data_IF_938126318535
#
_entry.id   IF_938126318535
#
_cell.length_a   1.000
_cell.length_b   1.000
_cell.length_c   1.000
_cell.angle_alpha   90.00
_cell.angle_beta   90.00
_cell.angle_gamma   90.00
#
_symmetry.space_group_name_H-M   'P 1'
#
loop_
_entity.id
_entity.type
_entity.pdbx_description
1 polymer ?
#
# COMPACT_ATOMS: atom_id res chain seq x y z
N UNK A 1 -3.75 -25.25 5.00
CA UNK A 1 -2.47 -24.03 3.70
C UNK A 1 -1.97 -24.88 2.88
N UNK A 2 -2.02 -24.90 1.55
CA UNK A 2 -0.36 -25.73 0.75
C UNK A 2 1.12 -25.12 1.03
N UNK A 3 1.49 -25.28 2.10
CA UNK A 3 2.94 -24.67 1.63
C UNK A 3 4.07 -25.15 1.19
N UNK A 4 3.71 -26.19 0.29
CA UNK A 4 4.59 -26.70 -0.65
C UNK A 4 5.38 -25.73 -1.57
N UNK A 5 3.89 -24.66 -1.76
CA UNK A 5 4.24 -23.84 -3.14
C UNK A 5 4.69 -22.68 -2.87
N UNK A 6 5.29 -22.00 -1.62
CA UNK A 6 5.36 -21.12 -0.42
C UNK A 6 7.15 -21.18 -0.56
N UNK A 7 7.22 -20.32 -1.46
CA UNK A 7 8.89 -19.62 -1.63
C UNK A 7 9.26 -18.35 -0.49
N UNK A 8 10.71 -18.52 -0.14
CA UNK A 8 10.88 -17.75 1.01
C UNK A 8 12.33 -17.04 0.62
N UNK A 9 12.90 -16.26 0.00
CA UNK A 9 14.45 -15.71 -0.29
C UNK A 9 15.09 -15.46 1.17
N UNK A 10 16.21 -15.54 1.44
CA UNK A 10 16.26 -15.60 2.81
C UNK A 10 18.42 -15.52 2.26
N UNK A 11 18.50 -14.03 3.16
CA UNK A 11 19.86 -13.98 3.22
C UNK A 11 20.74 -14.37 3.85
N UNK A 12 21.84 -15.49 3.07
CA UNK A 12 23.14 -15.87 3.97
C UNK A 12 23.44 -15.44 5.38
N UNK A 13 23.50 -14.41 5.53
CA UNK A 13 24.11 -13.40 6.71
C UNK A 13 22.82 -14.04 8.33
N UNK A 14 21.61 -14.11 7.37
CA UNK A 14 20.60 -14.72 8.03
C UNK A 14 20.43 -16.06 8.99
N UNK A 15 21.95 -17.02 8.42
CA UNK A 15 21.87 -18.44 8.83
C UNK A 15 22.11 -18.52 10.31
N UNK A 16 22.50 -17.12 11.15
CA UNK A 16 22.79 -17.17 12.27
C UNK A 16 21.55 -17.04 13.18
N UNK A 17 20.52 -16.46 12.68
CA UNK A 17 19.47 -16.46 13.54
C UNK A 17 18.34 -17.15 13.82
N UNK A 18 18.43 -18.57 13.39
CA UNK A 18 18.11 -19.76 13.57
C UNK A 18 16.59 -19.91 13.20
N UNK A 19 16.55 -18.39 12.43
CA UNK A 19 15.00 -18.51 11.71
C UNK A 19 15.08 -19.14 10.32
N UNK A 20 15.82 -19.19 9.59
CA UNK A 20 15.93 -20.32 8.28
C UNK A 20 16.12 -21.66 8.60
N UNK A 21 15.83 -21.93 9.60
CA UNK A 21 16.18 -23.80 10.63
C UNK A 21 14.46 -23.96 10.94
N UNK A 22 13.72 -22.79 11.61
CA UNK A 22 12.51 -22.98 11.87
C UNK A 22 11.60 -23.20 10.47
N UNK A 23 11.79 -22.15 9.76
CA UNK A 23 11.37 -21.92 8.45
C UNK A 23 11.59 -23.07 7.40
N UNK A 24 12.66 -24.09 7.67
CA UNK A 24 12.54 -25.49 7.35
C UNK A 24 11.73 -26.33 7.91
N UNK A 25 11.72 -26.02 9.18
CA UNK A 25 10.78 -27.24 10.16
C UNK A 25 9.22 -27.16 9.62
N UNK A 26 9.08 -25.65 9.43
CA UNK A 26 7.27 -25.61 8.67
C UNK A 26 7.41 -26.12 7.69
N UNK A 27 8.11 -26.50 6.73
CA UNK A 27 7.90 -26.95 5.52
C UNK A 27 8.48 -25.93 4.04
N UNK A 28 8.66 -24.68 4.25
CA UNK A 28 8.24 -23.92 3.29
C UNK A 28 9.72 -24.27 2.44
N UNK A 29 9.27 -23.70 1.10
CA UNK A 29 10.77 -23.88 0.14
C UNK A 29 11.77 -22.66 0.32
N UNK A 30 12.30 -22.74 1.02
CA UNK A 30 13.72 -21.65 1.06
C UNK A 30 14.78 -21.71 0.31
N UNK A 31 15.26 -20.76 -0.51
CA UNK A 31 16.48 -20.18 -1.30
C UNK A 31 17.24 -19.29 -0.31
N UNK A 32 18.33 -19.79 -0.07
CA UNK A 32 19.72 -19.00 0.54
C UNK A 32 20.33 -18.07 -0.69
N UNK A 33 20.58 -16.67 -0.44
CA UNK A 33 21.10 -16.05 -1.21
C UNK A 33 22.04 -15.09 -0.82
N UNK A 34 22.65 -13.98 -1.22
CA UNK A 34 23.28 -13.20 -1.04
C UNK A 34 22.31 -11.96 -1.61
N UNK A 35 21.67 -11.22 -0.95
CA UNK A 35 20.61 -10.50 -1.43
C UNK A 35 21.22 -9.38 -0.80
N UNK A 36 21.51 -8.06 -2.02
CA UNK A 36 22.22 -7.14 -2.11
C UNK A 36 20.97 -5.68 -0.54
N UNK A 37 19.77 -5.81 -0.67
CA UNK A 37 19.58 -5.28 0.60
C UNK A 37 18.29 -5.90 1.27
N UNK A 38 18.08 -5.67 2.55
CA UNK A 38 17.10 -7.02 3.49
C UNK A 38 17.65 -8.45 3.80
N UNK A 39 16.67 -8.77 3.91
CA UNK A 39 17.25 -10.36 4.48
C UNK A 39 16.12 -11.44 4.54
N UNK A 40 15.01 -11.08 3.94
CA UNK A 40 13.86 -11.94 3.19
C UNK A 40 12.83 -11.42 2.53
N UNK A 41 12.97 -12.20 1.36
CA UNK A 41 12.03 -11.66 0.39
C UNK A 41 10.92 -12.60 0.25
N UNK A 42 9.81 -12.26 0.21
CA UNK A 42 8.31 -13.42 1.51
C UNK A 42 7.24 -12.76 0.30
N UNK A 43 7.49 -11.87 -1.15
CA UNK A 43 7.06 -12.18 -1.96
C UNK A 43 7.78 -11.20 -2.89
N UNK A 44 7.37 -11.46 -4.42
CA UNK A 44 8.20 -10.64 -5.73
C UNK A 44 8.80 -9.17 -5.52
N UNK A 45 7.52 -8.66 -4.74
CA UNK A 45 7.64 -7.21 -4.30
C UNK A 45 7.48 -6.16 -2.57
N UNK A 46 8.31 -7.48 -2.15
CA UNK A 46 7.94 -7.41 -0.67
C UNK A 46 9.04 -7.95 0.10
N UNK A 47 10.15 -7.06 0.58
CA UNK A 47 11.21 -7.23 1.34
C UNK A 47 10.80 -7.19 2.63
N UNK A 48 12.23 -7.85 3.30
CA UNK A 48 11.74 -7.80 5.37
C UNK A 48 13.17 -7.96 5.49
N UNK A 49 13.32 -6.45 6.34
CA UNK A 49 14.61 -6.72 7.18
C UNK A 49 14.32 -6.65 8.61
N UNK A 50 15.24 -7.87 9.35
CA UNK A 50 15.09 -7.84 10.64
C UNK A 50 16.40 -7.50 11.56
N UNK A 51 15.51 -6.63 12.64
CA UNK A 51 16.63 -5.96 13.36
C UNK A 51 16.14 -6.52 14.85
N UNK A 52 17.12 -6.91 15.51
CA UNK A 52 16.99 -7.08 17.42
C UNK A 52 17.23 -5.95 17.31
N UNK A 53 16.42 -5.26 18.74
CA UNK A 53 16.41 -4.49 19.36
C UNK A 53 17.77 -3.38 19.65
N UNK A 54 18.61 -4.28 20.24
CA UNK A 54 20.04 -4.08 20.41
C UNK A 54 20.66 -3.70 18.80
N UNK A 55 20.44 -4.27 17.82
CA UNK A 55 21.06 -4.08 16.62
C UNK A 55 19.86 -2.90 16.20
N UNK A 56 18.78 -2.61 16.15
CA UNK A 56 18.12 -1.31 15.80
C UNK A 56 18.60 0.09 16.39
N UNK A 57 19.08 -0.49 17.36
CA UNK A 57 19.43 1.01 18.70
C UNK A 57 21.03 1.27 18.11
N UNK A 58 21.86 0.28 17.96
CA UNK A 58 23.23 0.58 17.61
C UNK A 58 22.57 1.15 15.77
N UNK A 59 21.86 0.69 14.63
CA UNK A 59 21.61 1.01 13.67
C UNK A 59 21.22 2.70 13.24
N UNK A 60 20.54 3.17 14.75
CA UNK A 60 20.38 4.47 15.24
C UNK A 60 21.20 5.09 15.14
N UNK A 61 22.37 4.50 16.45
CA UNK A 61 23.18 5.29 16.48
C UNK A 61 24.56 5.78 15.44
N UNK A 62 24.90 4.77 14.39
CA UNK A 62 25.46 4.69 13.86
C UNK A 62 24.95 5.52 12.09
N UNK A 63 23.75 6.19 11.87
CA UNK A 63 23.03 6.07 11.30
C UNK A 63 22.65 5.68 9.77
N UNK A 64 22.75 4.50 9.87
CA UNK A 64 22.75 2.91 8.73
C UNK A 64 21.23 2.90 8.96
N UNK A 65 20.43 2.97 9.94
CA UNK A 65 19.23 2.29 9.95
C UNK A 65 18.32 3.34 8.53
N UNK A 66 18.77 4.78 8.19
CA UNK A 66 17.87 5.30 7.26
C UNK A 66 18.66 5.34 5.89
N UNK A 67 19.62 4.74 6.00
CA UNK A 67 20.30 4.27 4.75
C UNK A 67 19.50 3.15 4.70
N UNK A 68 19.57 1.97 5.19
CA UNK A 68 18.79 0.89 5.07
C UNK A 68 17.13 0.82 4.10
N UNK A 69 16.89 1.76 5.01
CA UNK A 69 15.80 2.14 4.90
C UNK A 69 15.45 2.50 2.94
N UNK A 70 16.20 3.72 2.78
CA UNK A 70 16.22 4.38 1.26
C UNK A 70 16.05 2.95 0.64
N UNK A 71 17.68 2.39 0.70
CA UNK A 71 18.12 1.02 -0.08
C UNK A 71 16.79 -0.09 -0.49
N UNK A 72 15.88 -0.34 0.52
CA UNK A 72 14.77 -0.93 0.06
C UNK A 72 13.64 -0.53 -0.73
N UNK A 73 13.60 0.89 0.16
CA UNK A 73 12.68 1.69 -0.90
C UNK A 73 12.79 2.05 -2.60
N UNK A 74 14.03 1.79 -3.00
CA UNK A 74 14.67 1.88 -3.79
C UNK A 74 14.38 0.72 -4.58
N UNK A 75 14.42 -0.43 -4.03
CA UNK A 75 14.58 -1.88 -4.80
C UNK A 75 13.33 -2.58 -4.56
N UNK A 76 12.54 -2.08 -3.86
CA UNK A 76 11.05 -2.91 -3.46
C UNK A 76 10.03 -1.99 -3.21
N UNK A 77 8.47 -2.15 -3.73
CA UNK A 77 7.49 -1.78 -3.21
C UNK A 77 7.02 -1.57 -2.15
N UNK A 78 7.17 -3.19 -1.33
CA UNK A 78 6.85 -3.30 0.03
C UNK A 78 7.74 -3.44 0.96
N UNK A 79 8.83 -2.58 1.25
CA UNK A 79 9.70 -2.52 2.19
C UNK A 79 8.72 -2.74 3.72
N UNK A 80 9.74 -3.72 4.64
CA UNK A 80 9.06 -4.23 6.10
C UNK A 80 9.95 -4.30 7.32
N UNK A 81 9.96 -3.47 7.94
CA UNK A 81 11.10 -3.65 8.98
C UNK A 81 10.02 -4.59 10.37
N UNK A 82 10.95 -5.62 10.51
CA UNK A 82 10.59 -6.48 11.60
C UNK A 82 11.35 -6.27 12.88
N UNK A 83 11.01 -6.16 14.04
CA UNK A 83 11.66 -5.97 15.19
C UNK A 83 11.21 -6.68 16.37
N UNK A 84 12.76 -7.76 16.38
CA UNK A 84 12.33 -8.74 17.66
C UNK A 84 13.31 -8.68 18.58
N UNK A 85 12.57 -8.69 19.33
CA UNK A 85 12.93 -8.41 21.22
C UNK A 85 11.73 -8.26 22.11
N UNK A 86 12.13 -8.08 23.30
CA UNK A 86 11.34 -7.50 24.36
C UNK A 86 11.41 -6.09 24.16
N UNK A 87 10.39 -5.31 24.13
CA UNK A 87 9.94 -3.41 24.47
C UNK A 87 11.16 -3.03 25.38
N UNK A 88 11.30 -3.92 26.78
CA UNK A 88 11.54 -3.10 27.99
C UNK A 88 13.14 -3.27 28.20
N UNK A 89 13.51 -4.12 26.93
CA UNK A 89 15.02 -3.93 26.65
C UNK A 89 15.48 -2.53 26.06
N UNK A 90 15.01 -2.06 25.90
CA UNK A 90 14.71 -0.63 25.34
C UNK A 90 15.91 0.61 26.55
N UNK A 91 14.75 0.85 27.62
CA UNK A 91 15.30 1.11 29.01
C UNK A 91 16.34 1.31 29.28
N UNK A 92 16.90 -0.18 29.00
CA UNK A 92 18.08 -0.63 29.87
C UNK A 92 19.22 -0.12 28.73
N UNK A 93 19.26 -0.49 27.43
CA UNK A 93 20.08 0.26 26.47
C UNK A 93 20.69 0.78 26.06
N UNK A 94 19.56 2.48 26.86
CA UNK A 94 19.99 3.82 26.13
C UNK A 94 19.14 5.00 27.33
N UNK A 95 19.95 5.49 26.90
CA UNK A 95 20.13 6.69 28.44
C UNK A 95 19.16 7.85 28.02
N UNK A 96 18.71 8.15 26.72
CA UNK A 96 17.80 8.45 26.12
C UNK A 96 16.20 7.86 25.50
N UNK A 97 15.58 7.45 25.33
CA UNK A 97 14.58 6.62 24.82
C UNK A 97 14.30 7.21 23.78
N UNK A 98 13.75 9.06 23.94
CA UNK A 98 13.38 9.60 22.62
C UNK A 98 14.70 9.39 21.11
N UNK A 99 15.53 9.05 21.42
CA UNK A 99 16.21 8.66 20.18
C UNK A 99 15.75 7.86 19.89
N UNK A 100 15.45 6.63 20.24
CA UNK A 100 14.74 5.17 19.60
C UNK A 100 13.19 5.59 18.63
N UNK A 101 12.56 6.06 20.11
CA UNK A 101 11.77 6.49 19.32
C UNK A 101 11.25 7.74 18.35
N UNK A 102 12.13 8.33 18.20
CA UNK A 102 12.19 9.42 17.33
C UNK A 102 12.23 8.71 15.88
N UNK A 103 13.54 7.91 15.77
CA UNK A 103 13.95 7.01 14.76
C UNK A 103 12.41 6.03 13.85
N UNK A 104 12.19 5.48 15.09
CA UNK A 104 11.21 4.38 14.77
C UNK A 104 10.02 5.35 14.18
N UNK A 105 9.65 6.80 15.10
CA UNK A 105 8.49 7.73 14.25
C UNK A 105 9.14 8.06 13.12
N UNK A 106 10.38 7.84 12.41
CA UNK A 106 10.63 8.63 11.00
C UNK A 106 10.56 7.37 10.16
N UNK A 107 10.89 6.05 10.53
CA UNK A 107 10.89 5.24 9.70
C UNK A 107 9.04 4.62 9.02
N UNK A 108 8.47 5.14 10.46
CA UNK A 108 7.02 5.01 10.47
C UNK A 108 6.36 5.97 9.46
N UNK A 109 6.65 7.48 9.77
CA UNK A 109 6.21 8.90 9.12
C UNK A 109 6.66 9.02 7.86
N UNK A 110 8.34 9.25 7.77
CA UNK A 110 8.37 9.63 6.56
C UNK A 110 9.04 8.46 5.51
N UNK A 111 9.44 7.21 6.26
CA UNK A 111 10.16 6.48 4.97
C UNK A 111 8.38 5.94 4.82
N UNK A 112 7.49 5.60 5.61
CA UNK A 112 6.12 4.97 5.12
C UNK A 112 6.76 3.34 5.33
N UNK A 113 7.77 2.81 5.91
CA UNK A 113 8.46 1.19 6.28
C UNK A 113 7.27 1.04 7.58
N UNK A 114 6.11 0.13 6.73
CA UNK A 114 5.40 -0.42 7.79
C UNK A 114 6.55 -1.33 9.10
N UNK A 115 6.21 -1.31 10.12
CA UNK A 115 6.89 -1.77 11.32
C UNK A 115 6.37 -3.18 12.08
N UNK A 116 7.11 -4.07 12.33
CA UNK A 116 5.79 -4.91 13.15
C UNK A 116 7.03 -5.92 14.04
N UNK A 117 6.25 -5.39 15.71
CA UNK A 117 6.96 -6.32 16.44
C UNK A 117 6.74 -7.76 16.82
N UNK A 118 8.07 -8.48 17.15
CA UNK A 118 7.77 -9.83 17.33
C UNK A 118 9.09 -10.13 18.33
N UNK A 119 8.24 -10.89 19.83
CA UNK A 119 8.88 -11.52 20.79
C UNK A 119 9.93 -12.23 20.67
N UNK A 120 10.19 -12.80 19.47
CA UNK A 120 11.23 -13.89 19.37
C UNK A 120 11.44 -14.20 18.11
N UNK A 121 12.75 -15.08 17.40
CA UNK A 121 12.58 -15.93 16.33
C UNK A 121 11.59 -16.61 15.68
N UNK A 122 10.68 -17.13 16.78
CA UNK A 122 9.69 -18.23 16.54
C UNK A 122 8.62 -17.64 15.82
N UNK A 123 8.36 -16.48 16.57
CA UNK A 123 7.20 -15.60 16.18
C UNK A 123 7.38 -14.61 14.96
N UNK A 124 8.67 -14.14 14.56
CA UNK A 124 9.47 -14.07 13.47
C UNK A 124 9.11 -15.19 11.84
N UNK A 125 9.63 -16.06 12.21
CA UNK A 125 9.21 -17.38 11.39
C UNK A 125 7.97 -17.39 10.85
N UNK A 126 6.88 -17.20 12.36
CA UNK A 126 5.25 -17.51 11.77
C UNK A 126 4.96 -16.51 11.24
N UNK A 127 5.23 -15.24 10.97
CA UNK A 127 4.68 -13.86 10.88
C UNK A 127 5.77 -13.94 9.48
N UNK A 128 6.82 -14.57 9.14
CA UNK A 128 6.79 -14.43 7.60
C UNK A 128 6.78 -15.41 6.68
N UNK A 129 6.35 -16.80 6.82
CA UNK A 129 5.24 -17.40 6.91
C UNK A 129 4.01 -17.21 5.80
N UNK A 130 3.26 -16.09 7.29
CA UNK A 130 1.81 -15.98 6.87
C UNK A 130 2.17 -14.51 6.04
N UNK A 131 3.20 -13.52 5.75
CA UNK A 131 3.20 -12.80 4.82
C UNK A 131 3.77 -13.45 3.43
N UNK A 132 4.37 -14.51 3.23
CA UNK A 132 4.58 -15.01 1.90
C UNK A 132 3.47 -15.80 1.68
N UNK A 133 2.21 -16.11 2.74
CA UNK A 133 1.38 -17.14 1.92
C UNK A 133 0.17 -16.28 2.09
N UNK A 134 0.21 -14.69 1.81
CA UNK A 134 -0.82 -13.78 1.03
C UNK A 134 -1.24 -14.31 -0.41
N UNK A 135 -1.89 -15.06 -0.48
CA UNK A 135 -2.69 -14.73 -1.77
C UNK A 135 -2.61 -13.16 -2.19
N UNK A 136 -2.56 -12.60 -3.72
CA UNK A 136 -3.06 -11.21 -4.11
C UNK A 136 -4.34 -11.38 -3.40
N UNK A 137 -4.68 -11.05 -2.04
CA UNK A 137 -5.80 -10.10 -2.10
C UNK A 137 -5.27 -8.75 -2.06
N UNK A 138 -5.49 -8.04 -3.27
CA UNK A 138 -7.01 -7.63 -3.49
C UNK A 138 -6.78 -7.92 -5.40
N UNK A 139 -7.74 -8.45 -5.74
CA UNK A 139 -8.32 -8.13 -7.27
C UNK A 139 -9.70 -7.36 -6.89
N UNK A 140 -9.90 -6.17 -6.16
CA UNK A 140 -10.32 -5.47 -5.56
C UNK A 140 -10.40 -4.34 -6.24
N UNK A 141 -10.83 -3.41 -6.77
CA UNK A 141 -10.84 -1.79 -7.68
C UNK A 141 -10.45 -1.14 -6.13
N UNK A 142 -9.15 -0.79 -6.37
CA UNK A 142 -8.68 0.35 -4.96
C UNK A 142 -9.34 1.33 -5.08
N UNK A 143 -11.05 1.77 -4.86
CA UNK A 143 -11.54 2.77 -4.26
C UNK A 143 -10.18 3.56 -3.19
N UNK A 144 -9.46 3.78 -3.67
CA UNK A 144 -8.84 5.21 -2.85
C UNK A 144 -9.64 5.81 -2.40
N UNK A 145 -9.94 5.72 -0.93
CA UNK A 145 -10.92 6.02 -0.14
C UNK A 145 -10.44 7.84 -0.01
N UNK A 146 -11.66 8.68 -0.79
CA UNK A 146 -11.37 9.72 -0.93
C UNK A 146 -11.92 10.33 0.52
N UNK A 147 -10.64 10.94 1.05
CA UNK A 147 -10.79 11.48 1.98
C UNK A 147 -11.51 12.49 1.82
N UNK A 148 -12.58 12.67 2.07
CA UNK A 148 -13.89 14.03 2.23
C UNK A 148 -13.07 15.62 2.65
N UNK A 149 -12.73 15.80 2.14
CA UNK A 149 -11.48 17.22 2.57
C UNK A 149 -13.17 18.11 2.42
N UNK A 150 -12.74 18.94 3.82
CA UNK A 150 -13.99 20.14 3.79
C UNK A 150 -13.78 21.18 2.95
N UNK A 151 -12.25 20.97 1.96
CA UNK A 151 -12.70 21.72 1.29
C UNK A 151 -13.20 21.61 -0.32
N UNK A 152 -13.84 22.58 -0.61
CA UNK A 152 -15.19 22.23 -1.85
C UNK A 152 -14.12 22.28 -3.10
N UNK A 153 -12.93 22.65 -3.04
CA UNK A 153 -12.37 22.80 -4.30
C UNK A 153 -11.68 21.18 -4.84
N UNK A 154 -11.31 21.08 -3.83
CA UNK A 154 -10.67 19.30 -3.76
C UNK A 154 -12.13 18.17 -4.13
N UNK A 155 -12.80 18.49 -3.54
CA UNK A 155 -14.32 17.91 -3.68
C UNK A 155 -14.47 17.65 -5.37
N UNK A 156 -14.48 18.98 -5.78
CA UNK A 156 -15.07 19.00 -7.28
C UNK A 156 -13.79 18.33 -8.17
N UNK A 157 -12.47 18.43 -7.88
CA UNK A 157 -11.03 17.96 -8.12
C UNK A 157 -11.30 16.05 -8.08
N UNK A 158 -11.85 15.87 -7.47
CA UNK A 158 -12.03 14.08 -6.44
C UNK A 158 -13.13 13.57 -7.90
N UNK A 159 -14.19 14.69 -7.56
CA UNK A 159 -15.09 14.23 -8.20
C UNK A 159 -15.16 13.89 -9.84
N UNK A 160 -14.39 14.66 -10.54
CA UNK A 160 -14.21 14.77 -11.86
C UNK A 160 -13.10 13.68 -12.25
N UNK A 161 -11.78 13.57 -11.33
CA UNK A 161 -10.85 12.91 -11.26
C UNK A 161 -11.23 11.19 -10.75
N UNK A 162 -12.41 10.95 -10.63
CA UNK A 162 -13.47 9.64 -10.15
C UNK A 162 -13.98 8.72 -11.99
N UNK A 163 -14.04 10.02 -12.94
CA UNK A 163 -13.68 9.45 -14.00
C UNK A 163 -12.82 8.72 -14.82
N UNK A 164 -12.77 7.73 -15.52
CA UNK A 164 -11.98 6.97 -16.23
C UNK A 164 -11.09 7.44 -17.50
N UNK A 165 -9.53 7.52 -17.17
CA UNK A 165 -8.87 8.34 -17.73
C UNK A 165 -8.90 9.74 -17.72
N UNK A 166 -9.57 10.01 -16.52
CA UNK A 166 -8.92 11.82 -15.34
C UNK A 166 -8.63 11.81 -14.77
N UNK A 167 -7.04 12.41 -14.86
CA UNK A 167 -6.67 12.74 -13.59
C UNK A 167 -6.35 14.09 -13.56
N UNK A 168 -5.69 14.56 -12.19
CA UNK A 168 -5.96 15.82 -11.36
C UNK A 168 -5.50 16.97 -12.19
N UNK A 169 -4.81 16.82 -13.72
CA UNK A 169 -4.41 17.87 -14.41
C UNK A 169 -5.25 18.11 -15.56
N UNK A 170 -6.13 16.86 -15.95
CA UNK A 170 -7.53 17.24 -17.20
C UNK A 170 -8.52 17.50 -16.06
N UNK A 171 -8.82 17.26 -14.77
CA UNK A 171 -10.04 17.69 -14.13
C UNK A 171 -10.08 19.30 -13.57
N UNK A 172 -8.50 19.99 -13.52
CA UNK A 172 -8.37 21.68 -13.81
C UNK A 172 -8.89 22.21 -14.92
N UNK A 173 -8.44 21.25 -15.93
CA UNK A 173 -8.68 21.76 -17.17
C UNK A 173 -9.88 21.99 -17.82
N UNK A 174 -10.53 20.83 -17.19
CA UNK A 174 -12.38 20.50 -17.06
C UNK A 174 -13.42 21.72 -16.39
N UNK A 175 -12.64 22.48 -15.25
CA UNK A 175 -13.03 23.09 -14.32
C UNK A 175 -12.84 24.69 -14.93
N UNK A 176 -11.15 24.79 -15.47
CA UNK A 176 -11.43 25.78 -16.15
C UNK A 176 -12.06 26.17 -17.35
N UNK A 177 -12.31 25.07 -18.11
CA UNK A 177 -13.44 25.42 -19.12
C UNK A 177 -14.82 25.46 -18.39
N UNK A 178 -15.29 24.36 -18.25
CA UNK A 178 -16.64 24.71 -17.27
C UNK A 178 -16.72 25.03 -15.98
N UNK A 179 -16.30 25.26 -15.16
CA UNK A 179 -16.71 26.28 -13.76
C UNK A 179 -16.89 25.34 -13.46
N UNK A 180 -17.96 23.98 -13.37
CA UNK A 180 -18.35 23.63 -12.10
C UNK A 180 -18.20 21.67 -12.81
N UNK A 181 -18.44 20.95 -12.01
CA UNK A 181 -18.51 19.34 -12.10
C UNK A 181 -20.34 19.13 -13.07
N UNK A 182 -21.03 19.79 -12.60
CA UNK A 182 -22.47 19.75 -13.10
C UNK A 182 -22.05 20.11 -14.38
N UNK A 183 -21.61 21.31 -14.52
CA UNK A 183 -21.68 21.48 -16.11
C UNK A 183 -20.16 20.90 -17.08
N UNK A 184 -19.49 20.17 -16.56
CA UNK A 184 -18.84 19.36 -17.09
C UNK A 184 -19.53 17.93 -17.46
N UNK A 185 -20.56 17.32 -16.48
CA UNK A 185 -21.35 16.27 -16.58
C UNK A 185 -22.40 16.65 -18.03
N UNK A 186 -22.59 17.72 -18.34
CA UNK A 186 -23.52 17.99 -18.52
C UNK A 186 -22.76 18.45 -20.47
N UNK A 187 -21.53 18.64 -20.56
CA UNK A 187 -21.32 19.26 -21.63
C UNK A 187 -21.05 18.23 -22.08
N UNK A 188 -21.45 18.27 -23.42
CA UNK A 188 -21.37 17.41 -25.41
C UNK A 188 -19.83 16.46 -25.15
N UNK A 189 -20.02 15.88 -25.79
CA UNK A 189 -18.80 14.40 -26.05
C UNK A 189 -18.08 15.09 -26.60
N UNK A 190 -18.49 16.02 -27.94
CA UNK A 190 -18.03 17.39 -28.43
C UNK A 190 -16.87 18.24 -28.13
N UNK A 191 -17.33 18.83 -27.17
CA UNK A 191 -17.43 19.66 -26.26
C UNK A 191 -15.93 19.40 -25.24
N UNK A 192 -16.23 17.91 -24.86
CA UNK A 192 -15.53 17.10 -23.59
C UNK A 192 -14.34 17.06 -24.74
N UNK A 193 -14.73 16.46 -25.83
CA UNK A 193 -12.96 15.58 -26.66
C UNK A 193 -12.54 17.37 -27.31
N UNK A 194 -12.78 18.62 -27.13
CA UNK A 194 -12.01 19.64 -27.14
C UNK A 194 -10.59 19.92 -25.82
N UNK A 195 -11.15 18.82 -25.09
CA UNK A 195 -10.20 19.72 -23.53
C UNK A 195 -8.62 18.83 -24.41
N UNK A 196 -7.49 19.31 -23.68
CA UNK A 196 -6.46 18.97 -23.93
C UNK A 196 -5.86 17.64 -23.19
N UNK A 197 -5.63 16.84 -23.54
CA UNK A 197 -5.07 15.23 -23.24
C UNK A 197 -6.83 14.41 -23.44
N UNK A 198 -7.83 15.25 -23.60
CA UNK A 198 -8.99 14.21 -23.90
C UNK A 198 -9.51 13.99 -24.97
N UNK A 199 -9.38 12.64 -25.53
CA UNK A 199 -9.51 12.43 -27.20
C UNK A 199 -11.14 11.68 -27.16
N UNK A 200 -11.72 11.74 -28.17
CA UNK A 200 -13.13 11.13 -28.60
C UNK A 200 -13.30 9.74 -28.17
N UNK A 201 -12.59 9.06 -28.04
CA UNK A 201 -12.57 7.77 -27.45
C UNK A 201 -13.30 8.54 -25.70
N UNK A 202 -12.49 9.02 -25.25
CA UNK A 202 -12.29 8.91 -23.89
C UNK A 202 -13.72 10.23 -23.10
N UNK A 203 -13.77 11.04 -24.10
CA UNK A 203 -14.84 12.03 -24.09
C UNK A 203 -16.51 10.77 -24.14
N UNK A 204 -16.75 10.23 -24.93
CA UNK A 204 -17.69 9.24 -25.28
C UNK A 204 -17.83 7.91 -23.91
N UNK A 205 -16.29 7.48 -23.68
CA UNK A 205 -16.90 6.22 -22.77
C UNK A 205 -17.11 7.43 -21.30
N UNK A 206 -16.65 8.57 -21.00
CA UNK A 206 -17.82 9.50 -20.10
C UNK A 206 -18.71 9.26 -19.96
N UNK A 207 -19.45 9.88 -21.35
CA UNK A 207 -20.69 10.04 -21.49
C UNK A 207 -21.71 9.20 -21.53
N UNK A 208 -21.19 7.73 -21.64
CA UNK A 208 -21.45 6.43 -21.65
C UNK A 208 -22.18 6.29 -20.23
N UNK A 209 -21.29 6.17 -19.07
CA UNK A 209 -21.30 6.37 -18.17
C UNK A 209 -22.29 7.13 -17.33
N UNK A 210 -22.16 8.56 -17.72
CA UNK A 210 -23.07 9.65 -17.25
C UNK A 210 -24.80 9.22 -17.39
N UNK A 211 -24.60 8.63 -18.64
CA UNK A 211 -26.29 8.47 -19.76
C UNK A 211 -26.75 7.11 -18.95
N UNK A 212 -26.33 5.67 -19.11
CA UNK A 212 -26.48 4.42 -18.33
C UNK A 212 -27.16 4.41 -17.71
N UNK A 213 -28.30 3.82 -17.43
CA UNK A 213 -29.49 3.71 -16.51
C UNK A 213 -28.64 3.35 -15.37
N UNK A 214 -28.80 2.89 -14.33
CA UNK A 214 -28.41 2.32 -13.09
C UNK A 214 -29.27 1.06 -12.89
N UNK A 215 -28.31 -0.07 -13.15
CA UNK A 215 -29.33 -1.51 -12.45
C UNK A 215 -29.85 -1.64 -11.18
N UNK A 216 -29.53 -0.30 -10.25
CA UNK A 216 -30.29 -0.56 -9.20
C UNK A 216 -31.47 -0.08 -8.99
N UNK A 217 -31.96 0.43 -10.27
CA UNK A 217 -33.35 0.92 -10.27
C UNK A 217 -34.10 -0.34 -9.81
N UNK A 218 -34.95 0.24 -8.29
CA UNK A 218 -36.08 -0.69 -7.96
C UNK A 218 -37.28 -0.40 -8.92
N UNK A 219 -37.85 -1.25 -9.64
CA UNK A 219 -39.25 -1.35 -10.18
C UNK A 219 -40.12 -0.19 -8.75
N UNK A 220 -40.61 0.39 -9.46
CA UNK A 220 -41.35 0.91 -8.16
C UNK A 220 -42.81 -0.03 -8.61
N UNK A 221 -43.36 -0.89 -8.14
CA UNK A 221 -44.76 -1.72 -8.11
C UNK A 221 -45.36 -0.95 -6.96
N UNK A 222 -45.96 0.78 -7.19
CA UNK A 222 -47.07 0.59 -6.69
C UNK A 222 -48.52 1.03 -7.55
N UNK A 223 -49.03 -0.55 -7.72
CA UNK A 223 -49.96 -0.36 -8.18
C UNK A 223 -51.08 0.68 -7.21
N UNK A 224 -51.47 1.39 -7.96
CA UNK A 224 -52.74 2.64 -7.29
C UNK A 224 -54.12 1.97 -7.86
N UNK A 225 -55.06 2.14 -6.54
CA UNK A 225 -56.28 1.26 -6.73
C UNK A 225 -56.98 1.68 -8.19
N UNK A 226 -56.52 2.50 -8.78
CA UNK A 226 -57.70 2.01 -10.73
C UNK A 226 -57.08 1.52 -11.18
N UNK A 227 -55.79 0.39 -11.28
CA UNK A 227 -55.26 -0.12 -12.25
C UNK A 227 -56.50 -2.00 -11.81
N UNK A 228 -57.51 -1.86 -12.10
CA UNK A 228 -58.37 -3.09 -12.61
C UNK A 228 -58.94 -3.19 -13.75
#
# INVERSE_FOLDING_TARGET
MNLSHLRIVVDEREKRSGIPSLLKGIGINLEIKTLPVGDYIVAPETIVERKSISDLVSSVFDGRLFDQCNRMKENFQFPIIIIEGDTNEIEELIENPFVFYGAVSSVAIDFKIPIISTPNASHTAKLLVSMCSRKDVTKGPFIKKIRKSDDLQRQQLSVLSSLPGIGEKTAIRMLEKFGTPLNVFSASSIELSKISGLGELRAKKIKKILQVKSKHMKKISQKTLHDS
#
